data_IF_209299153959
#
_entry.id   IF_209299153959
#
_cell.length_a   1.000
_cell.length_b   1.000
_cell.length_c   1.000
_cell.angle_alpha   90.00
_cell.angle_beta   90.00
_cell.angle_gamma   90.00
#
_symmetry.space_group_name_H-M   'P 1'
#
loop_
_entity.id
_entity.type
_entity.pdbx_description
1 polymer ?
#
# COMPACT_ATOMS: atom_id res chain seq x y z
N UNK A 1 -7.84 13.32 4.59
CA UNK A 1 -8.24 12.85 5.43
C UNK A 1 -7.75 11.19 5.03
N UNK A 2 -7.73 10.10 5.47
CA UNK A 2 -7.35 9.16 5.30
C UNK A 2 -8.29 8.12 4.64
N UNK A 3 -8.36 7.39 3.51
CA UNK A 3 -9.70 7.15 2.73
C UNK A 3 -9.00 5.50 2.87
N UNK A 4 -9.73 4.35 3.28
CA UNK A 4 -9.70 2.77 3.44
C UNK A 4 -10.73 2.56 2.47
N UNK A 5 -10.38 1.85 1.49
CA UNK A 5 -10.87 1.13 0.48
C UNK A 5 -11.02 -0.87 0.39
N UNK A 6 -11.67 -1.40 0.46
CA UNK A 6 -11.70 -3.13 1.07
C UNK A 6 -12.53 -3.21 -0.36
N UNK A 7 -12.50 -4.02 -1.59
CA UNK A 7 -12.70 -4.61 -2.24
C UNK A 7 -12.82 -6.31 -2.35
N UNK A 8 -13.49 -7.16 -1.71
CA UNK A 8 -13.57 -8.54 -2.00
C UNK A 8 -14.66 -8.71 -3.04
N UNK A 9 -13.71 -9.47 -4.19
CA UNK A 9 -15.00 -10.38 -5.16
C UNK A 9 -14.37 -12.20 -5.11
N UNK A 10 -15.27 -12.63 -5.69
CA UNK A 10 -15.08 -14.23 -5.30
C UNK A 10 -13.78 -14.49 -6.70
N UNK A 11 -12.83 -14.83 -5.57
CA UNK A 11 -11.26 -14.86 -5.96
C UNK A 11 -10.45 -13.93 -5.92
N UNK A 12 -10.77 -12.86 -5.11
CA UNK A 12 -9.88 -11.21 -5.81
C UNK A 12 -10.37 -10.59 -4.47
N UNK A 13 -9.29 -9.89 -3.50
CA UNK A 13 -9.65 -9.07 -2.41
C UNK A 13 -8.42 -7.81 -3.38
N UNK A 14 -8.73 -6.85 -2.57
CA UNK A 14 -7.70 -5.24 -2.63
C UNK A 14 -8.09 -4.44 -1.61
N UNK A 15 -6.93 -4.00 -0.98
CA UNK A 15 -6.89 -3.19 -0.22
C UNK A 15 -6.53 -1.83 -1.15
N UNK A 16 -6.98 -0.59 -0.49
CA UNK A 16 -6.26 0.80 -1.32
C UNK A 16 -5.99 1.62 -0.15
N UNK A 17 -5.48 2.28 0.06
CA UNK A 17 -5.47 3.37 1.04
C UNK A 17 -4.76 4.85 0.64
N UNK A 18 -5.90 6.12 0.49
CA UNK A 18 -5.07 7.09 0.41
C UNK A 18 -5.44 8.40 1.13
N UNK A 19 -4.45 9.42 0.84
CA UNK A 19 -4.65 10.51 1.53
C UNK A 19 -3.72 10.19 3.23
N UNK A 20 -2.71 9.16 3.18
CA UNK A 20 -2.21 8.69 4.25
C UNK A 20 -0.82 9.08 4.02
N UNK A 21 -0.25 9.76 2.97
CA UNK A 21 1.29 10.60 2.57
C UNK A 21 0.87 11.73 2.17
N UNK A 22 1.48 12.84 2.53
CA UNK A 22 1.07 14.51 2.05
C UNK A 22 0.81 15.04 3.45
N UNK A 23 1.84 16.15 3.57
CA UNK A 23 2.13 17.08 4.54
C UNK A 23 0.66 16.93 6.04
N UNK A 24 0.69 16.39 7.14
CA UNK A 24 0.23 16.73 8.60
C UNK A 24 0.47 17.40 9.35
N UNK A 25 -0.28 18.09 10.09
CA UNK A 25 -0.46 18.77 11.47
C UNK A 25 0.64 17.86 12.62
N UNK A 26 1.23 18.20 13.50
CA UNK A 26 1.86 17.36 14.41
C UNK A 26 0.55 16.64 14.65
N UNK A 27 1.13 15.20 15.07
CA UNK A 27 0.33 14.00 15.56
C UNK A 27 -0.04 13.45 14.51
N UNK A 28 -0.48 13.81 12.96
CA UNK A 28 -0.96 13.08 12.11
C UNK A 28 -0.31 12.01 11.57
N UNK A 29 0.88 12.46 11.50
CA UNK A 29 2.48 11.45 11.05
C UNK A 29 2.25 10.35 11.27
N UNK A 30 1.54 9.92 12.53
CA UNK A 30 1.60 9.34 13.56
C UNK A 30 0.94 7.84 12.52
N UNK A 31 -0.70 8.53 12.72
CA UNK A 31 -1.30 7.61 11.71
C UNK A 31 -1.08 7.42 10.34
N UNK A 32 -0.22 8.29 9.53
CA UNK A 32 0.25 7.93 8.01
C UNK A 32 0.81 6.96 8.46
N UNK A 33 2.37 7.05 9.48
CA UNK A 33 3.11 5.56 9.50
C UNK A 33 2.65 4.42 9.99
N UNK A 34 1.11 4.55 10.88
CA UNK A 34 0.63 3.13 11.32
C UNK A 34 -0.26 2.26 10.14
N UNK A 35 -0.61 3.27 9.01
CA UNK A 35 -1.06 2.91 8.04
C UNK A 35 0.16 2.10 6.90
N UNK A 36 0.66 3.06 6.68
CA UNK A 36 2.21 2.88 5.69
C UNK A 36 2.50 1.74 6.35
N UNK A 37 2.67 1.41 7.67
CA UNK A 37 3.55 -0.05 8.71
C UNK A 37 2.56 -1.34 8.36
N UNK A 38 1.01 -0.93 8.71
CA UNK A 38 0.46 -1.70 8.32
C UNK A 38 0.27 -2.44 6.49
N UNK A 39 0.04 -1.67 5.43
CA UNK A 39 0.75 -2.15 4.43
C UNK A 39 1.82 -2.38 3.83
N UNK A 40 2.91 -2.01 3.93
CA UNK A 40 3.82 -2.90 3.83
C UNK A 40 3.94 -4.33 4.75
N UNK A 41 3.17 -4.32 5.90
CA UNK A 41 3.53 -6.01 6.66
C UNK A 41 2.97 -6.81 5.65
N UNK A 42 1.80 -6.28 4.69
CA UNK A 42 0.85 -7.62 4.50
C UNK A 42 1.66 -7.59 3.45
N UNK A 43 2.22 -6.96 2.56
CA UNK A 43 3.11 -7.09 1.20
C UNK A 43 4.07 -8.26 1.27
N UNK A 44 4.79 -7.69 2.80
CA UNK A 44 5.59 -8.69 2.73
C UNK A 44 5.54 -9.76 3.81
N UNK A 45 4.34 -10.30 3.84
CA UNK A 45 3.89 -11.63 4.29
C UNK A 45 3.79 -12.49 3.12
N UNK A 46 3.32 -11.35 2.30
CA UNK A 46 2.57 -12.24 0.97
C UNK A 46 3.92 -12.92 0.18
N UNK A 47 4.96 -11.77 0.20
CA UNK A 47 5.82 -12.02 -0.30
C UNK A 47 6.75 -13.05 0.29
N UNK A 48 6.90 -13.61 1.31
CA UNK A 48 7.72 -14.41 2.20
C UNK A 48 6.63 -15.31 1.47
N UNK A 49 5.19 -15.91 1.45
CA UNK A 49 4.75 -16.85 1.11
C UNK A 49 4.98 -17.39 -0.37
N UNK A 50 5.28 -16.37 -1.23
CA UNK A 50 5.27 -16.82 -2.69
C UNK A 50 6.81 -17.15 -2.78
N UNK A 51 7.88 -16.96 -1.96
CA UNK A 51 9.11 -17.24 -2.14
C UNK A 51 9.36 -18.40 -1.20
N UNK A 52 8.31 -19.09 -0.18
CA UNK A 52 8.32 -20.24 0.13
C UNK A 52 7.51 -21.70 -0.64
N UNK A 53 6.77 -21.09 -1.38
CA UNK A 53 5.86 -21.52 -2.68
C UNK A 53 5.85 -21.39 -4.22
N UNK A 54 6.81 -21.18 -5.09
CA UNK A 54 7.08 -20.29 -6.02
C UNK A 54 6.08 -20.92 -7.35
N UNK A 55 6.03 -22.64 -6.73
CA UNK A 55 5.23 -23.04 -7.84
C UNK A 55 3.31 -23.13 -7.15
N UNK A 56 3.53 -22.30 -6.68
CA UNK A 56 1.43 -22.05 -6.11
C UNK A 56 1.65 -20.91 -6.36
N UNK A 57 2.38 -19.89 -5.54
CA UNK A 57 2.03 -18.54 -5.41
C UNK A 57 2.91 -17.18 -6.46
N UNK A 58 2.35 -16.92 -7.38
CA UNK A 58 3.07 -15.92 -8.13
C UNK A 58 2.94 -14.60 -7.21
N UNK A 59 3.99 -13.80 -7.16
CA UNK A 59 3.65 -12.10 -7.04
C UNK A 59 4.52 -11.00 -8.14
N UNK A 60 3.73 -10.15 -8.56
CA UNK A 60 3.77 -9.40 -9.32
C UNK A 60 3.69 -8.10 -8.17
N UNK A 61 4.90 -7.06 -8.16
CA UNK A 61 4.57 -6.11 -7.43
C UNK A 61 4.40 -4.76 -8.70
N UNK A 62 3.13 -4.14 -9.18
CA UNK A 62 2.50 -3.11 -9.83
C UNK A 62 3.40 -1.71 -9.07
N UNK A 63 3.88 -0.68 -9.34
CA UNK A 63 4.49 0.35 -9.59
C UNK A 63 3.81 1.23 -10.65
N UNK A 64 2.40 2.23 -9.79
CA UNK A 64 2.81 3.63 -11.02
C UNK A 64 3.41 4.09 -10.89
N UNK A 65 4.70 4.68 -11.57
CA UNK A 65 5.20 6.06 -11.98
C UNK A 65 4.56 7.17 -12.22
N UNK A 66 4.49 7.73 -10.52
CA UNK A 66 3.71 8.57 -10.28
C UNK A 66 3.92 9.90 -11.57
N UNK A 67 3.12 10.60 -11.74
CA UNK A 67 2.94 11.91 -12.89
C UNK A 67 4.28 13.17 -11.64
N UNK A 68 5.22 13.62 -12.37
CA UNK A 68 6.25 14.25 -11.97
C UNK A 68 4.99 16.05 -12.07
N UNK A 69 4.65 16.06 -11.08
CA UNK A 69 4.26 17.66 -10.93
C UNK A 69 5.65 18.12 -10.35
N UNK A 70 6.94 18.66 -11.32
CA UNK A 70 7.80 19.85 -10.70
C UNK A 70 6.57 20.70 -10.80
N UNK A 71 5.96 21.47 -10.07
CA UNK A 71 5.94 22.99 -10.26
C UNK A 71 7.42 23.72 -9.24
N UNK A 72 8.08 23.82 -10.43
CA UNK A 72 9.09 24.77 -9.56
C UNK A 72 8.83 26.22 -10.44
N UNK A 73 8.73 27.08 -8.74
CA UNK A 73 8.83 28.38 -8.76
C UNK A 73 7.94 29.46 -9.55
#
# INVERSE_FOLDING_TARGET
MIKIQARMKSGEMQIHADGHAGYAEHGKDIVCAAISTIMQTALLGIQAVAEQYPNHVSLEIISEEGENSHEEV
#
